data_IF_293767923976
#
_entry.id   IF_293767923976
#
_cell.length_a   1.000
_cell.length_b   1.000
_cell.length_c   1.000
_cell.angle_alpha   90.00
_cell.angle_beta   90.00
_cell.angle_gamma   90.00
#
_symmetry.space_group_name_H-M   'P 1'
#
loop_
_entity.id
_entity.type
_entity.pdbx_description
1 polymer ?
#
# COMPACT_ATOMS: atom_id res chain seq x y z
N UNK A 1 -5.52 9.28 -27.63
CA UNK A 1 -4.47 9.29 -27.00
C UNK A 1 -4.25 8.68 -25.60
N UNK A 2 -3.65 7.69 -25.33
CA UNK A 2 -3.78 7.06 -24.12
C UNK A 2 -2.79 8.07 -23.19
N UNK A 3 -3.49 8.83 -21.80
CA UNK A 3 -2.08 9.25 -21.32
C UNK A 3 -1.55 8.78 -20.67
N UNK A 4 -0.16 8.97 -19.99
CA UNK A 4 0.69 8.36 -19.18
C UNK A 4 0.44 8.68 -17.89
N UNK A 5 0.06 7.28 -16.80
CA UNK A 5 -0.17 7.31 -15.35
C UNK A 5 0.76 7.64 -14.55
N UNK A 6 2.20 7.33 -14.93
CA UNK A 6 3.38 6.99 -14.52
C UNK A 6 3.60 8.74 -14.23
N UNK A 7 4.38 9.12 -13.48
CA UNK A 7 5.31 10.26 -13.01
C UNK A 7 5.56 10.58 -11.65
N UNK A 8 6.35 11.35 -11.78
CA UNK A 8 7.46 11.59 -10.08
C UNK A 8 6.92 12.84 -9.98
N UNK A 9 7.00 12.74 -8.14
CA UNK A 9 6.46 13.95 -7.55
C UNK A 9 8.09 14.47 -6.89
N UNK A 10 8.08 15.59 -6.57
CA UNK A 10 9.49 16.10 -6.28
C UNK A 10 8.99 17.35 -4.70
N UNK A 11 10.02 17.29 -4.37
CA UNK A 11 9.67 18.45 -3.26
C UNK A 11 9.11 17.30 -1.35
N UNK A 12 9.04 16.16 -1.67
CA UNK A 12 8.79 15.18 -0.47
C UNK A 12 9.10 15.80 0.65
N UNK A 13 8.67 16.09 1.45
CA UNK A 13 8.93 15.59 2.69
C UNK A 13 9.53 14.88 3.86
N UNK A 14 8.62 13.83 3.47
CA UNK A 14 9.35 12.75 4.38
C UNK A 14 9.47 11.39 3.70
N UNK A 15 10.13 11.52 2.34
CA UNK A 15 10.60 11.10 1.80
C UNK A 15 11.88 10.63 1.79
N UNK A 16 12.93 9.68 2.11
CA UNK A 16 14.11 10.35 2.21
C UNK A 16 15.35 10.25 0.92
N UNK A 17 14.81 10.37 -0.38
CA UNK A 17 15.07 10.84 -1.81
C UNK A 17 14.53 12.76 -1.78
N UNK A 18 13.38 12.90 -1.08
CA UNK A 18 12.97 14.42 -1.84
C UNK A 18 12.06 13.82 -2.68
N UNK A 19 12.03 12.59 -3.43
CA UNK A 19 11.30 12.48 -4.61
C UNK A 19 10.66 11.14 -5.14
N UNK A 20 10.08 10.61 -6.21
CA UNK A 20 9.61 9.31 -6.00
C UNK A 20 8.57 9.50 -7.01
N UNK A 21 8.92 8.38 -7.69
CA UNK A 21 8.06 7.80 -9.02
C UNK A 21 6.94 6.93 -9.05
N UNK A 22 5.30 7.38 -8.94
CA UNK A 22 4.20 6.28 -8.94
C UNK A 22 3.69 6.21 -10.14
N UNK A 23 2.86 4.45 -10.23
CA UNK A 23 2.75 4.17 -11.76
C UNK A 23 1.16 4.02 -11.37
N UNK A 24 0.67 4.84 -10.51
CA UNK A 24 -0.97 5.16 -10.79
C UNK A 24 -1.35 6.67 -9.83
N UNK A 25 -2.66 7.26 -10.75
CA UNK A 25 -2.93 8.04 -9.79
C UNK A 25 -3.02 7.74 -8.46
N UNK A 26 -3.90 6.97 -8.06
CA UNK A 26 -3.86 6.33 -6.92
C UNK A 26 -2.90 6.63 -6.22
N UNK A 27 -1.76 6.27 -6.35
CA UNK A 27 -0.79 5.78 -5.58
C UNK A 27 -0.35 7.25 -5.78
N UNK A 28 -0.34 7.88 -6.22
CA UNK A 28 -0.02 9.58 -6.05
C UNK A 28 -0.54 10.10 -4.91
N UNK A 29 -1.85 9.95 -5.24
CA UNK A 29 -2.96 10.82 -3.82
C UNK A 29 -1.95 10.23 -2.84
N UNK A 30 -2.57 8.80 -2.50
CA UNK A 30 -1.53 8.21 -1.68
C UNK A 30 -0.67 8.59 -1.07
N UNK A 31 0.04 8.94 -1.80
CA UNK A 31 1.90 9.36 -1.76
C UNK A 31 1.86 10.83 -1.28
N UNK A 32 0.77 11.63 -1.59
CA UNK A 32 1.14 13.13 -0.66
C UNK A 32 -0.12 12.63 0.31
N UNK A 33 -0.68 12.03 0.67
CA UNK A 33 -1.57 11.89 1.43
C UNK A 33 -0.57 11.69 3.27
N UNK A 34 0.59 10.48 2.75
CA UNK A 34 0.85 10.03 3.74
C UNK A 34 2.26 11.02 4.02
N UNK A 35 2.64 11.87 2.86
CA UNK A 35 3.83 12.51 3.16
C UNK A 35 3.29 13.83 4.22
N UNK A 36 1.83 13.80 3.93
CA UNK A 36 1.08 15.28 4.66
C UNK A 36 1.18 14.65 6.29
N UNK A 37 1.15 13.58 6.53
CA UNK A 37 0.89 13.41 8.26
C UNK A 37 1.58 13.22 8.78
N UNK A 38 1.43 14.14 9.96
CA UNK A 38 2.04 14.71 11.13
C UNK A 38 2.98 13.26 11.85
N UNK A 39 1.94 12.27 12.25
CA UNK A 39 2.38 10.63 12.93
C UNK A 39 3.34 10.15 11.85
N UNK A 40 3.81 10.32 10.75
CA UNK A 40 4.66 9.61 9.92
C UNK A 40 6.30 10.29 9.86
N UNK A 41 7.09 9.35 10.11
CA UNK A 41 8.61 9.99 10.41
C UNK A 41 9.13 10.16 8.46
N UNK A 42 8.72 8.89 8.04
CA UNK A 42 9.41 8.75 6.63
C UNK A 42 8.40 7.52 6.23
N UNK A 43 8.65 7.82 4.84
CA UNK A 43 8.35 6.38 3.51
C UNK A 43 8.42 6.70 2.45
N UNK A 44 8.78 5.22 1.86
CA UNK A 44 9.62 5.27 0.57
C UNK A 44 9.17 4.23 -0.41
N UNK A 45 9.03 3.84 -1.63
CA UNK A 45 8.84 2.66 -2.30
C UNK A 45 10.01 2.15 -2.63
N UNK A 46 11.39 2.15 -2.38
CA UNK A 46 12.60 2.13 -2.28
C UNK A 46 12.67 1.66 -1.17
N UNK A 47 12.10 0.40 -0.85
CA UNK A 47 12.37 -0.32 0.56
C UNK A 47 13.08 -1.23 0.18
N UNK A 48 13.24 -1.89 -1.24
CA UNK A 48 13.88 -3.71 -1.19
C UNK A 48 13.43 -4.56 -0.95
N UNK A 49 11.95 -4.26 -0.12
CA UNK A 49 11.27 -5.88 0.19
C UNK A 49 10.94 -6.24 -0.93
N UNK A 50 10.95 -7.89 -1.06
CA UNK A 50 10.69 -8.68 -1.80
C UNK A 50 10.03 -10.20 -1.39
N UNK A 51 8.32 -9.79 -0.82
CA UNK A 51 7.96 -10.75 -0.21
C UNK A 51 7.06 -12.11 -1.22
N UNK A 52 7.80 -13.39 -1.21
CA UNK A 52 7.78 -14.57 -1.64
C UNK A 52 6.29 -15.15 -1.60
N UNK A 53 5.87 -15.46 -2.43
CA UNK A 53 4.14 -16.16 -2.99
C UNK A 53 3.95 -16.79 -3.93
N UNK A 54 2.59 -17.52 -3.75
CA UNK A 54 2.62 -18.61 -4.63
C UNK A 54 0.74 -18.12 -4.94
N UNK A 55 0.93 -18.53 -6.84
CA UNK A 55 -0.81 -18.58 -6.76
C UNK A 55 -0.83 -19.91 -6.63
N UNK A 56 -2.38 -20.42 -6.21
CA UNK A 56 -2.88 -21.92 -5.89
C UNK A 56 -1.86 -22.71 -5.25
N UNK A 57 -0.59 -22.64 -4.61
CA UNK A 57 -0.04 -23.14 -4.07
C UNK A 57 1.45 -23.74 -4.93
N UNK A 58 1.66 -23.30 -6.21
CA UNK A 58 2.14 -23.76 -7.31
C UNK A 58 3.39 -22.95 -7.79
N UNK A 59 2.42 -21.99 -8.22
CA UNK A 59 3.31 -20.70 -8.79
C UNK A 59 4.12 -19.71 -8.32
N UNK A 60 5.58 -20.04 -8.17
CA UNK A 60 6.37 -19.00 -7.21
C UNK A 60 6.30 -17.44 -8.24
N UNK A 61 5.90 -16.65 -6.83
CA UNK A 61 6.17 -15.44 -7.16
C UNK A 61 7.03 -14.36 -6.15
N UNK A 62 7.24 -13.11 -6.68
CA UNK A 62 7.56 -12.06 -5.55
C UNK A 62 6.96 -11.05 -5.75
N UNK A 63 6.39 -10.05 -4.38
CA UNK A 63 5.67 -9.48 -4.42
C UNK A 63 6.95 -8.00 -3.61
N UNK A 64 6.26 -6.83 -4.11
CA UNK A 64 6.89 -5.39 -3.48
C UNK A 64 5.85 -4.82 -3.48
N UNK A 65 5.58 -4.88 -2.43
CA UNK A 65 4.49 -3.58 -1.45
C UNK A 65 4.73 -2.19 -1.97
N UNK A 66 3.81 -1.69 -1.92
CA UNK A 66 4.08 0.09 -2.61
C UNK A 66 4.77 0.77 -1.86
N UNK A 67 4.92 0.25 -0.65
CA UNK A 67 4.83 1.89 0.67
C UNK A 67 5.38 0.88 1.89
N UNK A 68 6.69 1.78 2.16
CA UNK A 68 7.36 1.11 3.58
C UNK A 68 6.96 2.52 4.19
N UNK A 69 5.90 2.66 5.23
CA UNK A 69 6.23 3.77 6.56
C UNK A 69 6.41 3.46 7.41
N UNK A 70 7.57 4.50 8.45
CA UNK A 70 7.90 4.24 9.38
C UNK A 70 7.25 5.59 10.34
N UNK A 71 6.50 5.28 11.09
CA UNK A 71 6.01 6.16 11.84
C UNK A 71 6.80 6.65 13.40
N UNK A 72 6.84 7.91 13.91
CA UNK A 72 7.09 8.43 14.84
C UNK A 72 7.85 7.97 15.94
N UNK A 73 6.85 6.65 16.34
CA UNK A 73 7.28 5.71 17.42
C UNK A 73 7.64 4.57 17.51
N UNK A 74 8.53 5.08 15.95
CA UNK A 74 9.29 3.77 15.29
C UNK A 74 8.45 2.71 14.71
N UNK A 75 7.37 2.45 15.08
CA UNK A 75 6.33 1.17 13.84
C UNK A 75 6.45 1.36 12.27
N UNK A 76 6.32 0.09 11.77
CA UNK A 76 6.37 0.25 10.69
C UNK A 76 4.92 -0.67 9.98
N UNK A 77 4.76 0.01 8.84
CA UNK A 77 4.02 -0.94 8.33
C UNK A 77 4.03 -0.96 6.78
N UNK A 78 3.87 -2.00 6.09
CA UNK A 78 3.61 -2.25 4.48
C UNK A 78 2.46 -1.73 4.14
N UNK A 79 2.22 -0.77 3.08
CA UNK A 79 1.32 -0.40 2.78
C UNK A 79 1.07 -0.30 1.40
N UNK A 80 -0.26 -1.26 0.52
CA UNK A 80 -0.45 -1.88 -0.95
C UNK A 80 -1.19 -0.89 -1.46
N UNK A 81 -1.50 -0.51 -2.29
CA UNK A 81 -2.74 0.38 -3.16
C UNK A 81 -3.20 -0.35 -4.43
N UNK A 82 -4.37 -0.73 -4.49
CA UNK A 82 -5.28 -1.23 -5.69
C UNK A 82 -6.30 -0.51 -6.61
N UNK A 83 -6.21 -0.01 -7.47
CA UNK A 83 -7.57 0.47 -7.81
C UNK A 83 -8.80 -0.17 -7.93
N UNK A 84 -10.10 0.34 -8.38
CA UNK A 84 -11.19 -0.56 -8.23
C UNK A 84 -11.08 -1.35 -9.95
N UNK A 85 -11.83 -2.26 -9.35
CA UNK A 85 -12.30 -3.39 -11.15
C UNK A 85 -10.72 -4.13 -11.19
N UNK A 86 -10.16 -4.08 -10.50
CA UNK A 86 -9.05 -4.77 -10.13
C UNK A 86 -8.88 -6.55 -10.57
N UNK A 87 -8.43 -7.16 -11.53
CA UNK A 87 -9.05 -8.14 -12.43
C UNK A 87 -8.04 -8.99 -12.26
N UNK A 88 -6.88 -9.35 -11.38
CA UNK A 88 -6.31 -10.31 -11.06
C UNK A 88 -6.40 -10.95 -9.97
N UNK A 89 -7.68 -11.39 -9.56
CA UNK A 89 -8.26 -11.54 -7.74
C UNK A 89 -7.23 -12.54 -7.10
N UNK A 90 -7.73 -13.68 -7.66
CA UNK A 90 -6.50 -14.74 -6.92
C UNK A 90 -4.63 -13.94 -6.83
N UNK A 91 -4.13 -13.62 -7.56
CA UNK A 91 -2.98 -12.86 -7.22
C UNK A 91 -3.09 -11.90 -6.24
N UNK A 92 -3.85 -11.06 -6.36
CA UNK A 92 -4.05 -10.17 -5.26
C UNK A 92 -4.38 -10.19 -4.14
N UNK A 93 -5.12 -11.88 -3.57
CA UNK A 93 -5.30 -12.38 -2.45
C UNK A 93 -4.15 -13.07 -2.37
N UNK A 94 -3.11 -13.78 -3.14
CA UNK A 94 -1.91 -14.50 -2.57
C UNK A 94 -0.90 -13.39 -1.87
N UNK A 95 -1.27 -12.25 -2.73
CA UNK A 95 -0.31 -10.95 -2.29
C UNK A 95 -0.28 -10.40 -1.25
N UNK A 96 -1.60 -10.19 -0.94
CA UNK A 96 -2.29 -9.44 0.27
C UNK A 96 -2.48 -10.73 1.76
N UNK A 97 -2.37 -11.69 1.34
CA UNK A 97 -2.15 -13.20 2.27
C UNK A 97 -0.80 -13.09 2.73
N UNK A 98 -0.01 -13.16 1.71
CA UNK A 98 1.27 -13.15 1.92
C UNK A 98 2.32 -12.00 2.59
N UNK A 99 1.69 -10.70 2.60
CA UNK A 99 2.34 -9.39 3.21
C UNK A 99 1.65 -8.99 4.66
N UNK A 100 0.32 -9.72 4.86
CA UNK A 100 0.24 -10.02 6.04
C UNK A 100 0.77 -10.85 7.15
N UNK A 101 1.20 -12.05 6.08
CA UNK A 101 2.06 -12.94 6.97
C UNK A 101 3.35 -12.59 7.48
N UNK A 102 3.68 -12.39 6.62
CA UNK A 102 5.20 -11.19 6.37
C UNK A 102 5.64 -10.53 7.52
N UNK A 103 4.57 -9.42 7.47
CA UNK A 103 4.67 -8.01 8.41
C UNK A 103 4.27 -9.18 9.79
N UNK A 104 3.37 -9.66 9.94
CA UNK A 104 3.28 -10.10 11.05
C UNK A 104 4.30 -11.22 11.79
N UNK A 105 4.77 -11.87 11.13
CA UNK A 105 6.37 -12.27 11.07
C UNK A 105 7.23 -11.35 11.57
N UNK A 106 7.12 -9.83 11.68
CA UNK A 106 8.14 -9.08 11.75
C UNK A 106 7.87 -8.37 12.28
N UNK A 107 6.74 -8.36 13.20
CA UNK A 107 6.33 -7.46 14.01
C UNK A 107 5.33 -5.67 13.65
N UNK A 108 5.23 -6.09 12.11
CA UNK A 108 5.10 -4.59 11.67
C UNK A 108 3.08 -5.24 11.00
N UNK A 109 2.45 -4.17 10.74
CA UNK A 109 1.07 -4.28 10.04
C UNK A 109 1.21 -3.93 8.21
N UNK A 110 0.29 -5.00 7.80
CA UNK A 110 0.17 -5.04 6.52
C UNK A 110 -1.13 -4.13 6.36
N UNK A 111 -1.21 -3.20 5.01
CA UNK A 111 -2.51 -2.51 5.11
C UNK A 111 -2.68 -2.31 3.81
N UNK A 112 -3.82 -2.87 3.01
CA UNK A 112 -4.61 -3.25 1.78
C UNK A 112 -5.24 -2.44 1.61
N UNK A 113 -4.90 -0.68 0.66
CA UNK A 113 -5.68 0.08 0.15
C UNK A 113 -6.63 0.24 -1.32
N UNK A 114 -7.61 0.08 -0.96
CA UNK A 114 -8.51 -0.01 -2.09
C UNK A 114 -8.88 1.41 -2.70
N UNK A 115 -8.79 1.86 -4.18
CA UNK A 115 -9.46 2.79 -4.23
C UNK A 115 -11.36 2.53 -4.27
N UNK A 116 -11.45 3.74 -3.24
CA UNK A 116 -13.05 3.41 -3.32
C UNK A 116 -12.75 4.94 -3.42
N UNK A 117 -13.80 5.27 -4.60
CA UNK A 117 -13.90 7.39 -4.25
C UNK A 117 -14.06 8.08 -3.46
N UNK A 118 -15.25 7.56 -2.67
CA UNK A 118 -15.38 8.36 -1.40
C UNK A 118 -14.27 7.95 -0.20
N UNK A 119 -13.56 6.75 -0.51
CA UNK A 119 -12.58 7.01 0.59
C UNK A 119 -11.26 7.59 0.22
N UNK A 120 -11.00 7.77 -1.15
CA UNK A 120 -9.54 8.52 -1.25
C UNK A 120 -9.76 10.28 -1.34
N UNK A 121 -11.05 11.06 -2.01
CA UNK A 121 -11.58 11.81 -2.50
C UNK A 121 -12.63 12.57 -2.10
N UNK A 122 -13.22 11.97 -0.87
CA UNK A 122 -14.04 12.75 -0.49
C UNK A 122 -14.00 12.70 0.58
N UNK A 123 -14.60 13.58 1.84
CA UNK A 123 -14.87 13.35 3.25
C UNK A 123 -13.77 12.84 3.40
N UNK A 124 -12.94 13.32 4.60
CA UNK A 124 -12.32 13.03 5.62
C UNK A 124 -11.10 11.76 5.41
N UNK A 125 -10.18 11.58 3.70
CA UNK A 125 -9.65 10.96 3.74
C UNK A 125 -8.55 11.01 4.45
N UNK A 126 -8.37 10.49 5.76
CA UNK A 126 -6.81 10.79 6.34
C UNK A 126 -6.42 9.25 6.99
N UNK A 127 -4.98 9.32 6.94
CA UNK A 127 -4.72 7.98 6.91
C UNK A 127 -5.23 6.90 7.94
N UNK A 128 -5.98 7.67 9.00
CA UNK A 128 -6.46 7.16 10.30
C UNK A 128 -8.02 6.41 9.29
N UNK A 129 -8.45 7.02 8.62
CA UNK A 129 -9.55 6.48 8.07
C UNK A 129 -9.25 5.66 7.00
N UNK A 130 -8.45 5.65 5.92
CA UNK A 130 -7.97 4.61 5.44
C UNK A 130 -6.83 3.52 5.96
N UNK A 131 -6.63 3.58 7.20
CA UNK A 131 -5.74 2.57 7.70
C UNK A 131 -7.20 1.69 8.38
N UNK A 132 -8.23 1.81 8.53
CA UNK A 132 -9.09 1.49 9.31
C UNK A 132 -9.72 0.25 8.33
N UNK A 133 -10.01 1.10 7.18
CA UNK A 133 -11.01 0.66 6.06
C UNK A 133 -9.50 -0.91 5.52
N UNK A 134 -8.45 -0.42 5.58
CA UNK A 134 -7.00 -1.40 5.22
C UNK A 134 -7.41 -2.73 6.17
N UNK A 135 -7.54 -2.05 7.63
CA UNK A 135 -7.29 -3.39 8.89
C UNK A 135 -8.32 -4.30 8.13
N UNK A 136 -9.75 -3.49 7.79
CA UNK A 136 -10.68 -4.95 7.68
C UNK A 136 -10.44 -5.56 6.40
N UNK A 137 -9.06 -5.50 5.94
CA UNK A 137 -8.50 -6.67 5.28
C UNK A 137 -8.37 -8.27 5.62
N UNK A 138 -8.05 -8.32 6.70
CA UNK A 138 -8.53 -9.53 7.38
C UNK A 138 -9.88 -10.40 7.44
N UNK A 139 -10.82 -9.40 8.03
CA UNK A 139 -12.19 -9.72 8.10
C UNK A 139 -12.94 -9.86 6.17
N UNK A 140 -12.40 -9.08 4.94
CA UNK A 140 -12.72 -9.85 4.17
C UNK A 140 -11.79 -10.46 3.68
N UNK A 141 -10.70 -10.72 3.61
CA UNK A 141 -9.86 -12.40 3.50
C UNK A 141 -10.63 -13.44 3.65
N UNK A 142 -11.14 -13.76 5.41
CA UNK A 142 -11.88 -15.16 5.65
C UNK A 142 -13.53 -14.80 4.60
N UNK A 143 -13.85 -13.74 4.30
CA UNK A 143 -15.32 -14.02 3.78
C UNK A 143 -15.08 -14.46 2.65
N UNK A 144 -13.52 -14.51 2.01
CA UNK A 144 -13.09 -14.76 0.65
C UNK A 144 -13.01 -16.31 0.52
N UNK A 145 -12.80 -17.04 1.70
CA UNK A 145 -12.67 -18.40 1.99
C UNK A 145 -13.45 -19.21 1.43
#
# INVERSE_FOLDING_TARGET
MIQARRGRLEGLKRNPQGESEYDSFLERDYMLEIDSMSGVKEWTKDHGIKIPYKIFGLLPHTYNPDFLITFLDGSKELHETKGAGFLAWASTHAKRKAGDEWCKARGMKYKFIENSRGALFGQNNTLDTLGKRANDYSSVSEMLK
#
